data_IF_361333695214
#
_entry.id   IF_361333695214
#
_cell.length_a   1.000
_cell.length_b   1.000
_cell.length_c   1.000
_cell.angle_alpha   90.00
_cell.angle_beta   90.00
_cell.angle_gamma   90.00
#
_symmetry.space_group_name_H-M   'P 1'
#
loop_
_entity.id
_entity.type
_entity.pdbx_description
1 polymer ?
#
# COMPACT_ATOMS: atom_id res chain seq x y z
N UNK A 1 -26.64 -11.23 -6.48
CA UNK A 1 -27.57 -10.23 -6.40
C UNK A 1 -26.87 -8.69 -6.68
N UNK A 2 -26.98 -7.60 -7.90
CA UNK A 2 -26.63 -6.59 -7.27
C UNK A 2 -27.57 -5.32 -6.22
N UNK A 3 -26.96 -4.89 -5.54
CA UNK A 3 -27.62 -3.81 -4.59
C UNK A 3 -28.16 -2.72 -5.44
N UNK A 4 -29.60 -3.31 -6.00
CA UNK A 4 -30.28 -2.34 -6.80
C UNK A 4 -30.78 -0.79 -6.07
N UNK A 5 -30.98 -0.68 -4.99
CA UNK A 5 -32.12 -0.01 -3.99
C UNK A 5 -31.13 0.44 -2.59
N UNK A 6 -29.86 0.78 -3.24
CA UNK A 6 -29.11 1.13 -1.98
C UNK A 6 -28.72 2.67 -2.11
N UNK A 7 -29.00 3.38 -0.89
CA UNK A 7 -28.66 4.42 -0.49
C UNK A 7 -27.23 5.11 0.66
N UNK A 8 -26.59 6.06 0.21
CA UNK A 8 -25.22 6.04 1.20
C UNK A 8 -26.21 6.84 2.53
N UNK A 9 -25.82 6.64 3.82
CA UNK A 9 -27.00 7.67 4.54
C UNK A 9 -25.14 7.90 5.35
N UNK A 10 -25.09 9.27 5.76
CA UNK A 10 -24.41 9.84 6.77
C UNK A 10 -24.20 9.53 8.20
N UNK A 11 -23.60 9.25 8.68
CA UNK A 11 -22.70 8.56 9.85
C UNK A 11 -22.52 10.11 10.80
N UNK A 12 -22.39 9.93 11.79
CA UNK A 12 -21.91 11.03 12.79
C UNK A 12 -20.23 11.21 13.30
N UNK A 13 -19.68 11.16 12.10
CA UNK A 13 -18.55 10.29 12.36
C UNK A 13 -17.44 11.48 13.29
N UNK A 14 -17.57 12.45 13.17
CA UNK A 14 -16.46 13.81 13.99
C UNK A 14 -17.49 13.29 15.60
N UNK A 15 -18.56 13.44 15.67
CA UNK A 15 -19.01 12.86 17.30
C UNK A 15 -18.52 11.79 17.79
N UNK A 16 -18.60 10.57 17.05
CA UNK A 16 -17.81 9.35 17.06
C UNK A 16 -16.83 9.37 17.79
N UNK A 17 -15.74 10.39 16.63
CA UNK A 17 -14.34 9.82 16.87
C UNK A 17 -14.00 11.12 17.99
N UNK A 18 -14.92 12.01 18.39
CA UNK A 18 -14.54 12.91 19.95
C UNK A 18 -15.05 12.38 21.15
N UNK A 19 -15.94 11.01 20.68
CA UNK A 19 -16.07 10.39 22.01
C UNK A 19 -15.24 9.28 22.36
N UNK A 20 -14.39 8.35 21.27
CA UNK A 20 -13.64 7.92 21.45
C UNK A 20 -12.35 8.23 22.04
N UNK A 21 -11.98 9.54 21.62
CA UNK A 21 -10.85 10.40 22.02
C UNK A 21 -11.13 11.16 23.57
N UNK A 22 -12.34 10.91 23.59
CA UNK A 22 -12.40 11.29 25.54
C UNK A 22 -12.69 9.90 26.27
N UNK A 23 -12.50 8.88 25.68
CA UNK A 23 -12.27 7.71 26.26
C UNK A 23 -11.05 7.09 26.47
N UNK A 24 -9.99 7.32 25.35
CA UNK A 24 -8.71 6.39 25.33
C UNK A 24 -7.97 7.49 25.16
N UNK A 25 -8.10 8.63 24.98
CA UNK A 25 -6.74 9.92 25.15
C UNK A 25 -6.22 9.74 23.73
N UNK A 26 -5.51 10.66 23.55
CA UNK A 26 -3.98 10.91 22.48
C UNK A 26 -2.92 10.34 22.71
N UNK A 27 -2.21 9.85 21.71
CA UNK A 27 -2.79 9.47 20.53
C UNK A 27 -4.07 8.74 20.14
N UNK A 28 -4.89 8.60 19.38
CA UNK A 28 -5.99 7.17 19.38
C UNK A 28 -5.22 5.99 18.78
N UNK A 29 -5.21 5.32 19.05
CA UNK A 29 -4.75 3.95 18.83
C UNK A 29 -5.83 3.24 17.71
N UNK A 30 -6.02 3.39 16.69
CA UNK A 30 -6.95 3.50 15.95
C UNK A 30 -5.85 3.64 14.06
N UNK A 31 -5.88 2.40 13.30
CA UNK A 31 -5.13 2.62 11.85
C UNK A 31 -6.83 2.65 11.00
N UNK A 32 -6.85 3.43 10.32
CA UNK A 32 -7.95 3.46 9.19
C UNK A 32 -7.45 3.27 7.56
N UNK A 33 -8.76 2.05 7.32
CA UNK A 33 -8.90 1.00 6.12
C UNK A 33 -9.04 1.94 5.23
N UNK A 34 -8.35 3.20 4.84
CA UNK A 34 -8.64 3.98 3.59
C UNK A 34 -8.21 3.69 2.31
N UNK A 35 -8.80 2.43 1.80
CA UNK A 35 -8.86 1.28 0.36
C UNK A 35 -10.09 1.77 -0.19
N UNK A 36 -9.27 1.82 -1.74
CA UNK A 36 -10.08 1.76 -2.88
C UNK A 36 -11.08 3.62 -2.97
N UNK A 37 -12.28 3.62 -3.66
CA UNK A 37 -12.96 4.91 -3.91
C UNK A 37 -13.43 5.74 -2.94
N UNK A 38 -12.89 6.27 -1.82
CA UNK A 38 -13.17 7.51 -1.45
C UNK A 38 -13.60 8.63 -1.36
N UNK A 39 -14.50 9.39 -0.41
CA UNK A 39 -14.83 10.69 -0.76
C UNK A 39 -13.74 11.82 -0.08
N UNK A 40 -13.59 13.13 -0.41
CA UNK A 40 -12.62 13.90 0.85
C UNK A 40 -13.08 14.05 1.76
N UNK A 41 -14.62 13.89 1.96
CA UNK A 41 -14.74 13.85 3.21
C UNK A 41 -14.43 12.61 4.07
N UNK A 42 -14.14 11.47 3.79
CA UNK A 42 -13.50 10.44 4.46
C UNK A 42 -12.01 10.50 4.64
N UNK A 43 -11.40 11.28 4.09
CA UNK A 43 -9.82 11.61 3.95
C UNK A 43 -9.75 12.99 5.16
N UNK A 44 -10.95 13.75 4.57
CA UNK A 44 -10.97 15.09 5.52
C UNK A 44 -10.95 14.35 7.47
N UNK A 45 -11.63 13.71 7.59
CA UNK A 45 -12.06 12.69 8.56
C UNK A 45 -11.51 12.25 9.31
N UNK A 46 -10.54 11.57 8.45
CA UNK A 46 -9.01 10.88 9.13
C UNK A 46 -8.31 11.86 9.93
N UNK A 47 -8.16 13.16 8.47
CA UNK A 47 -6.86 14.07 8.85
C UNK A 47 -7.27 14.56 10.15
N UNK A 48 -8.62 15.05 10.66
CA UNK A 48 -9.25 15.70 11.75
C UNK A 48 -8.73 15.12 13.17
N UNK A 49 -8.70 13.75 12.80
CA UNK A 49 -8.27 13.18 13.72
C UNK A 49 -6.75 12.23 13.94
N UNK A 50 -6.20 13.17 13.24
CA UNK A 50 -4.74 12.68 13.22
C UNK A 50 -4.51 10.88 12.76
N UNK A 51 -5.47 10.42 11.99
CA UNK A 51 -5.55 8.99 12.28
C UNK A 51 -4.45 8.39 10.81
N UNK A 52 -3.49 7.57 11.11
CA UNK A 52 -2.94 6.81 10.22
C UNK A 52 -3.89 6.20 9.09
N UNK A 53 -3.67 6.27 7.96
CA UNK A 53 -4.35 5.68 6.90
C UNK A 53 -3.37 4.79 6.08
N UNK A 54 -3.56 3.40 5.53
CA UNK A 54 -3.37 2.23 5.09
C UNK A 54 -2.73 2.73 3.62
N UNK A 55 -1.71 1.77 3.01
CA UNK A 55 -0.80 1.76 2.00
C UNK A 55 -0.84 0.82 1.57
N UNK A 56 -1.21 0.25 0.36
CA UNK A 56 -0.32 -1.42 0.01
C UNK A 56 -0.04 -1.28 -1.69
N UNK A 57 1.11 -1.67 -1.62
CA UNK A 57 2.02 -1.86 -2.23
C UNK A 57 1.35 -2.02 -3.74
N UNK A 58 0.63 -2.89 -3.60
CA UNK A 58 0.24 -3.71 -4.80
C UNK A 58 -0.88 -2.99 -5.59
N UNK A 59 -1.37 -2.01 -5.18
CA UNK A 59 -2.33 -1.01 -6.05
C UNK A 59 -2.09 0.11 -6.72
N UNK A 60 -0.58 -0.51 -7.60
CA UNK A 60 0.11 0.41 -8.26
C UNK A 60 0.06 1.68 -7.82
N UNK A 61 0.60 2.71 -8.97
CA UNK A 61 0.73 4.10 -9.12
C UNK A 61 0.68 5.02 -8.18
N UNK A 62 -0.09 4.99 -7.00
CA UNK A 62 -0.60 6.01 -6.02
C UNK A 62 -0.04 5.62 -4.80
N UNK A 63 0.23 4.32 -4.24
CA UNK A 63 0.86 3.23 -3.89
C UNK A 63 2.17 3.03 -3.60
N UNK A 64 2.55 3.59 -4.56
CA UNK A 64 3.72 3.58 -4.57
C UNK A 64 4.81 3.98 -3.47
N UNK A 65 5.99 3.35 -3.22
CA UNK A 65 6.23 4.01 -1.36
C UNK A 65 7.04 5.84 -1.75
N UNK A 66 7.48 6.22 -3.03
CA UNK A 66 7.64 7.51 -2.98
C UNK A 66 6.22 8.91 -3.15
N UNK A 67 5.20 7.99 -2.83
CA UNK A 67 3.81 8.83 -2.59
C UNK A 67 3.29 8.08 -1.03
N UNK A 68 4.14 7.93 0.20
CA UNK A 68 3.75 7.44 1.10
C UNK A 68 3.68 8.91 1.76
N UNK A 69 2.99 8.77 2.54
CA UNK A 69 2.82 10.52 3.86
C UNK A 69 3.24 9.75 4.83
N UNK A 70 3.75 10.26 6.08
CA UNK A 70 4.56 9.62 6.73
C UNK A 70 3.39 9.28 8.15
N UNK A 71 2.22 10.10 8.10
CA UNK A 71 1.37 9.56 8.87
C UNK A 71 0.08 8.15 8.09
N UNK A 72 0.82 7.20 7.84
CA UNK A 72 0.38 6.13 7.49
C UNK A 72 1.06 4.86 7.52
N UNK A 73 0.28 3.48 7.20
CA UNK A 73 0.78 2.19 7.50
C UNK A 73 1.13 1.60 6.45
N UNK A 74 2.11 1.07 5.85
CA UNK A 74 2.32 0.28 4.31
C UNK A 74 2.25 -1.12 4.91
N UNK A 75 1.93 -1.97 3.87
CA UNK A 75 2.02 -3.53 3.78
C UNK A 75 2.17 -3.73 2.37
N UNK A 76 2.52 -4.68 2.24
CA UNK A 76 2.54 -5.30 0.94
C UNK A 76 1.39 -6.17 0.38
N UNK A 77 0.39 -6.08 0.98
CA UNK A 77 -0.83 -6.18 0.71
C UNK A 77 -1.90 -6.89 2.09
N UNK A 78 -3.04 -7.11 2.18
CA UNK A 78 -3.49 -7.15 3.16
C UNK A 78 -4.02 -8.98 2.65
N UNK A 79 -4.92 -9.28 3.54
CA UNK A 79 -5.59 -10.74 3.64
C UNK A 79 -6.57 -11.12 2.32
N UNK A 80 -7.08 -9.98 1.70
CA UNK A 80 -8.15 -10.33 1.07
C UNK A 80 -7.34 -10.38 -0.51
N UNK A 81 -5.68 -10.30 -0.40
CA UNK A 81 -5.18 -10.54 -1.44
C UNK A 81 -4.02 -11.57 -1.49
N UNK A 82 -3.76 -11.94 -2.90
CA UNK A 82 -2.91 -13.24 -3.11
C UNK A 82 -1.53 -12.75 -2.52
N UNK A 83 -0.61 -13.87 -2.42
CA UNK A 83 0.77 -13.13 -1.99
C UNK A 83 0.79 -12.27 -3.32
N UNK A 84 2.38 -11.85 -3.07
CA UNK A 84 3.09 -11.35 -4.11
C UNK A 84 3.61 -12.46 -4.99
N UNK A 85 4.06 -13.15 -4.77
CA UNK A 85 4.49 -14.01 -5.33
C UNK A 85 3.16 -15.15 -6.24
N UNK A 86 2.01 -15.74 -5.66
CA UNK A 86 0.93 -15.99 -5.86
C UNK A 86 -0.16 -14.96 -7.15
N UNK A 87 0.58 -13.72 -6.60
CA UNK A 87 0.21 -12.55 -7.88
C UNK A 87 0.79 -12.46 -9.21
N UNK A 88 2.16 -12.45 -8.95
CA UNK A 88 2.82 -12.27 -10.01
C UNK A 88 3.15 -13.89 -11.10
N UNK A 89 2.78 -14.62 -10.33
CA UNK A 89 2.66 -15.59 -11.01
C UNK A 89 1.37 -16.51 -12.02
N UNK A 90 0.39 -15.55 -11.48
CA UNK A 90 -1.02 -16.17 -11.40
C UNK A 90 -2.28 -15.65 -11.67
N UNK A 91 -1.79 -14.13 -11.53
CA UNK A 91 -3.09 -12.92 -11.45
C UNK A 91 -2.55 -12.13 -12.34
N UNK A 92 -0.86 -11.33 -12.19
CA UNK A 92 -0.82 -10.10 -12.67
C UNK A 92 -0.73 -10.43 -14.15
N UNK A 93 -1.14 -9.66 -15.09
CA UNK A 93 -0.98 -8.63 -16.21
C UNK A 93 0.58 -8.20 -17.07
N UNK A 94 0.95 -9.14 -18.24
CA UNK A 94 2.05 -8.27 -18.11
C UNK A 94 2.19 -7.36 -18.65
N UNK A 95 1.16 -6.08 -18.80
CA UNK A 95 1.29 -4.60 -18.28
C UNK A 95 1.83 -4.41 -16.94
N UNK A 96 1.24 -5.11 -16.00
CA UNK A 96 1.39 -5.23 -14.71
C UNK A 96 3.02 -5.65 -14.36
N UNK A 97 3.22 -6.54 -14.73
CA UNK A 97 4.61 -6.92 -14.71
C UNK A 97 5.75 -6.17 -15.28
N UNK A 98 5.61 -5.46 -16.26
CA UNK A 98 6.35 -4.39 -17.09
C UNK A 98 6.50 -3.06 -16.18
N UNK A 99 5.49 -2.62 -15.85
CA UNK A 99 5.48 -1.62 -15.39
C UNK A 99 6.07 -1.86 -13.55
N UNK A 100 5.68 -2.66 -12.93
CA UNK A 100 6.66 -3.07 -11.53
C UNK A 100 8.02 -3.62 -11.93
N UNK A 101 8.37 -3.73 -13.20
CA UNK A 101 9.63 -3.82 -12.82
C UNK A 101 10.37 -2.89 -13.42
N UNK A 102 10.17 -1.37 -14.60
CA UNK A 102 10.55 -0.39 -14.55
C UNK A 102 10.79 0.57 -13.42
N UNK A 103 9.22 0.64 -12.40
CA UNK A 103 8.99 1.16 -11.17
C UNK A 103 10.64 0.75 -10.05
N UNK A 104 11.03 -0.37 -10.38
CA UNK A 104 12.00 -0.74 -9.18
C UNK A 104 13.36 -0.62 -10.13
N UNK A 105 13.20 -0.88 -11.11
CA UNK A 105 14.91 -0.18 -11.79
C UNK A 105 14.83 1.19 -11.78
N UNK A 106 13.64 1.92 -11.83
CA UNK A 106 14.14 3.50 -11.61
C UNK A 106 13.82 3.72 -10.44
N UNK A 107 13.80 2.95 -9.09
CA UNK A 107 14.47 3.34 -7.36
C UNK A 107 15.52 2.91 -7.57
N UNK A 108 16.64 2.10 -8.70
CA UNK A 108 17.88 1.93 -7.88
C UNK A 108 19.08 2.52 -9.08
N UNK A 109 18.40 3.46 -9.43
CA UNK A 109 19.41 4.37 -10.36
C UNK A 109 21.09 4.35 -9.82
N UNK A 110 22.12 2.95 -10.34
CA UNK A 110 22.83 3.06 -10.80
C UNK A 110 23.12 1.69 -11.52
N UNK A 111 22.39 1.40 -12.46
CA UNK A 111 22.86 1.06 -14.03
C UNK A 111 23.17 1.75 -15.25
N UNK A 112 24.14 2.10 -15.67
CA UNK A 112 24.31 2.41 -17.11
C UNK A 112 23.85 1.13 -17.86
N UNK A 113 22.88 0.69 -18.90
CA UNK A 113 23.02 0.17 -19.69
C UNK A 113 21.97 0.37 -20.81
N UNK A 114 22.29 0.66 -22.14
CA UNK A 114 21.45 0.62 -22.90
C UNK A 114 21.31 -0.32 -23.97
N UNK A 115 20.96 -1.73 -23.00
CA UNK A 115 19.90 -2.51 -23.63
C UNK A 115 18.97 -3.14 -23.75
N UNK A 116 18.63 -3.49 -24.75
CA UNK A 116 17.19 -3.77 -25.62
C UNK A 116 16.14 -4.26 -24.56
N UNK A 117 14.93 -3.64 -24.10
CA UNK A 117 14.26 -3.61 -23.30
C UNK A 117 13.65 -4.87 -22.75
N UNK A 118 13.65 -5.86 -23.76
CA UNK A 118 13.37 -7.43 -23.31
C UNK A 118 14.56 -8.21 -22.68
N UNK A 119 15.68 -8.19 -23.25
CA UNK A 119 16.99 -8.58 -22.11
C UNK A 119 17.03 -8.09 -20.77
N UNK A 120 16.70 -6.54 -20.31
CA UNK A 120 16.77 -6.11 -19.19
C UNK A 120 15.67 -6.54 -18.45
N UNK A 121 14.40 -6.68 -19.03
CA UNK A 121 12.73 -7.39 -18.59
C UNK A 121 13.35 -8.47 -17.99
N UNK A 122 13.72 -9.44 -19.41
CA UNK A 122 14.01 -10.84 -18.34
C UNK A 122 15.09 -11.11 -17.16
N UNK A 123 16.50 -10.27 -17.40
CA UNK A 123 17.18 -10.32 -16.17
C UNK A 123 16.95 -9.66 -14.88
N UNK A 124 16.22 -8.95 -14.69
CA UNK A 124 15.19 -8.15 -13.85
C UNK A 124 14.41 -9.03 -13.49
N UNK A 125 13.74 -9.78 -13.96
CA UNK A 125 12.39 -10.51 -13.41
C UNK A 125 13.61 -11.91 -13.02
N UNK A 126 14.34 -12.47 -13.28
CA UNK A 126 14.94 -13.54 -13.05
C UNK A 126 15.86 -13.11 -11.66
N UNK A 127 16.28 -11.97 -11.67
CA UNK A 127 17.50 -11.24 -10.16
C UNK A 127 15.74 -11.23 -9.11
N UNK A 128 14.27 -10.57 -9.55
CA UNK A 128 13.76 -10.92 -8.72
C UNK A 128 12.93 -11.95 -8.13
N UNK A 129 12.55 -13.49 -8.94
CA UNK A 129 12.43 -13.95 -8.85
C UNK A 129 13.74 -15.33 -7.78
N UNK A 130 14.87 -15.10 -8.36
CA UNK A 130 15.84 -15.76 -7.26
C UNK A 130 16.31 -14.94 -5.77
N UNK A 131 16.10 -13.85 -5.72
CA UNK A 131 16.14 -13.31 -4.51
C UNK A 131 14.99 -12.91 -3.36
N UNK A 132 13.69 -13.69 -4.01
CA UNK A 132 12.81 -13.54 -3.22
C UNK A 132 12.16 -12.05 -3.09
N UNK A 133 11.02 -12.17 -3.90
CA UNK A 133 10.01 -10.89 -4.45
C UNK A 133 9.40 -10.18 -2.93
N UNK A 134 9.03 -11.00 -2.57
CA UNK A 134 8.73 -10.87 -1.40
C UNK A 134 9.91 -9.90 0.13
N UNK A 135 11.21 -10.55 -0.26
CA UNK A 135 12.04 -9.56 0.96
C UNK A 135 12.50 -7.88 0.10
N UNK A 136 12.31 -8.19 -1.67
CA UNK A 136 12.28 -6.85 -2.09
C UNK A 136 10.99 -5.85 -1.64
N UNK A 137 9.93 -6.45 -2.01
CA UNK A 137 8.99 -5.19 -1.53
C UNK A 137 8.64 -5.34 0.30
N UNK A 138 9.58 -5.56 1.05
CA UNK A 138 9.91 -5.33 2.21
C UNK A 138 10.34 -4.47 2.39
N UNK A 139 11.72 -4.16 1.49
CA UNK A 139 12.45 -3.05 2.07
C UNK A 139 12.26 -2.09 1.14
N UNK A 140 11.68 -2.26 0.14
CA UNK A 140 10.74 -0.50 -0.52
C UNK A 140 9.63 -0.18 0.18
N UNK A 141 9.17 -1.21 1.18
CA UNK A 141 7.93 -0.48 2.54
C UNK A 141 8.92 -0.56 3.41
N UNK A 142 10.13 -0.76 3.65
CA UNK A 142 10.94 -0.07 4.91
C UNK A 142 11.55 1.29 4.85
N UNK A 143 12.12 1.36 3.45
CA UNK A 143 12.81 2.36 2.62
C UNK A 143 11.86 3.73 2.36
N UNK A 144 10.38 2.93 2.19
CA UNK A 144 9.40 4.59 2.21
C UNK A 144 9.39 6.01 3.88
N UNK A 145 8.42 7.01 3.66
CA UNK A 145 8.64 7.51 4.70
C UNK A 145 7.35 6.96 5.64
N UNK A 146 6.46 6.17 5.29
CA UNK A 146 5.69 5.58 6.17
C UNK A 146 6.40 4.76 7.53
N UNK A 147 5.26 4.68 8.77
CA UNK A 147 5.41 3.87 9.77
C UNK A 147 5.25 2.23 9.51
N UNK A 148 6.05 1.47 9.82
CA UNK A 148 6.65 0.19 9.55
C UNK A 148 5.59 -0.61 10.69
N UNK A 149 4.74 -0.70 10.13
CA UNK A 149 3.78 -1.87 11.35
C UNK A 149 4.10 -2.87 10.88
N UNK A 150 5.12 -3.66 11.95
CA UNK A 150 5.66 -5.32 12.01
C UNK A 150 4.53 -5.59 13.16
N UNK A 151 3.29 -6.43 12.67
CA UNK A 151 2.42 -7.65 13.52
C UNK A 151 3.45 -8.16 13.94
N UNK A 152 3.82 -8.27 15.12
CA UNK A 152 4.39 -9.26 16.11
C UNK A 152 5.30 -8.51 17.30
N UNK A 153 4.92 -8.77 18.58
CA UNK A 153 5.74 -8.45 20.14
C UNK A 153 5.55 -7.29 20.57
N UNK A 154 5.31 -6.79 21.65
CA UNK A 154 4.71 -7.21 22.85
C UNK A 154 5.63 -7.60 23.55
N UNK A 155 5.90 -6.37 24.70
CA UNK A 155 6.64 -6.44 25.29
C UNK A 155 7.10 -5.35 25.99
#
# INVERSE_FOLDING_TARGET
>A
MKPTDSQWIKAPGVEFFKAIRSALGDPLPLIVEDLGILTKEVFDLRDQFNLPGMRIFRFGFLHHPHNYIRNCVAYKGTHDHPTVLGWWTQHASDNEKKTFVTYIRASEEQAEDDNDDEEAYEITKIAYLNKCIHWYAIEMVLASAANTGCGCGGG
#
